data_IF_252543605830
#
_entry.id   IF_252543605830
#
_cell.length_a   1.000
_cell.length_b   1.000
_cell.length_c   1.000
_cell.angle_alpha   90.00
_cell.angle_beta   90.00
_cell.angle_gamma   90.00
#
_symmetry.space_group_name_H-M   'P 1'
#
loop_
_entity.id
_entity.type
_entity.pdbx_description
1 polymer ?
#
# COMPACT_ATOMS: atom_id res chain seq x y z
N UNK A 1 0.41 -29.52 -16.69
CA UNK A 1 1.02 -28.71 -17.07
C UNK A 1 2.39 -29.15 -18.24
N UNK A 2 2.53 -28.02 -18.81
CA UNK A 2 3.29 -28.45 -19.42
C UNK A 2 4.55 -28.82 -19.68
N UNK A 3 5.23 -29.59 -19.97
CA UNK A 3 6.21 -30.67 -18.99
C UNK A 3 8.17 -29.78 -18.91
N UNK A 4 8.08 -29.19 -19.92
CA UNK A 4 9.29 -28.48 -20.63
C UNK A 4 9.55 -27.33 -20.21
N UNK A 5 7.73 -26.75 -19.66
CA UNK A 5 8.07 -25.57 -18.83
C UNK A 5 8.25 -25.36 -17.54
N UNK A 6 7.62 -26.22 -16.81
CA UNK A 6 7.72 -26.84 -15.49
C UNK A 6 9.13 -27.35 -15.12
N UNK A 7 9.89 -28.20 -16.01
CA UNK A 7 11.25 -28.12 -15.94
C UNK A 7 11.75 -26.71 -15.84
N UNK A 8 11.94 -26.12 -16.66
CA UNK A 8 12.52 -24.55 -16.81
C UNK A 8 11.98 -23.76 -15.73
N UNK A 9 11.03 -23.59 -15.38
CA UNK A 9 10.71 -23.13 -13.68
C UNK A 9 11.52 -23.61 -12.76
N UNK A 10 11.23 -24.84 -12.81
CA UNK A 10 12.09 -25.45 -11.62
C UNK A 10 13.36 -25.31 -11.51
N UNK A 11 14.19 -25.44 -12.61
CA UNK A 11 15.61 -24.95 -12.82
C UNK A 11 15.79 -23.61 -12.42
N UNK A 12 15.40 -22.30 -12.91
CA UNK A 12 15.15 -20.99 -12.84
C UNK A 12 14.94 -21.04 -11.51
N UNK A 13 14.17 -21.61 -10.55
CA UNK A 13 13.45 -20.65 -9.28
C UNK A 13 14.52 -21.90 -8.20
N UNK A 14 15.03 -22.82 -8.52
CA UNK A 14 15.79 -24.01 -7.50
C UNK A 14 17.33 -23.56 -6.59
N UNK A 15 17.75 -22.36 -7.27
CA UNK A 15 18.55 -21.83 -6.23
C UNK A 15 18.08 -20.82 -5.16
N UNK A 16 16.64 -20.09 -5.44
CA UNK A 16 16.09 -19.40 -4.77
C UNK A 16 14.76 -19.98 -3.70
N UNK A 17 14.56 -21.02 -3.95
CA UNK A 17 13.16 -21.96 -3.34
C UNK A 17 13.62 -21.70 -1.48
N UNK A 18 14.67 -21.66 -1.17
CA UNK A 18 14.86 -21.53 0.22
C UNK A 18 14.17 -20.10 0.92
N UNK A 19 14.56 -19.04 0.05
CA UNK A 19 14.30 -17.83 0.06
C UNK A 19 12.84 -17.56 0.14
N UNK A 20 12.71 -18.18 -1.15
CA UNK A 20 11.04 -17.86 -1.77
C UNK A 20 10.59 -18.66 -0.57
N UNK A 21 10.58 -19.60 -0.15
CA UNK A 21 9.38 -20.48 0.47
C UNK A 21 9.58 -19.81 1.92
N UNK A 22 10.43 -18.98 2.31
CA UNK A 22 10.69 -18.79 3.59
C UNK A 22 9.41 -18.57 4.33
N UNK A 23 8.54 -19.40 5.49
CA UNK A 23 7.21 -18.90 6.12
C UNK A 23 7.68 -17.48 6.85
N UNK A 24 7.13 -15.88 6.79
CA UNK A 24 7.04 -15.02 7.62
C UNK A 24 6.49 -14.62 8.77
N UNK A 25 5.27 -15.14 8.23
CA UNK A 25 3.98 -15.30 9.43
C UNK A 25 2.42 -16.17 8.74
N UNK A 26 1.37 -16.33 9.58
CA UNK A 26 0.18 -17.02 9.55
C UNK A 26 -0.74 -16.06 9.40
N UNK A 27 -1.46 -15.79 8.37
CA UNK A 27 -2.20 -14.89 7.99
C UNK A 27 -3.88 -15.47 8.92
N UNK A 28 -4.74 -14.81 9.60
CA UNK A 28 -5.72 -14.73 10.11
C UNK A 28 -6.96 -13.78 9.00
N UNK A 29 -6.41 -13.13 8.14
CA UNK A 29 -7.33 -12.67 7.28
C UNK A 29 -7.07 -12.93 6.08
N UNK A 30 -7.86 -12.33 5.28
CA UNK A 30 -7.65 -12.48 4.02
C UNK A 30 -7.22 -11.21 3.45
N UNK A 31 -5.83 -11.27 2.48
CA UNK A 31 -4.52 -10.67 2.26
C UNK A 31 -4.94 -10.24 0.62
N UNK A 32 -5.56 -9.24 0.51
CA UNK A 32 -5.55 -8.57 -1.11
C UNK A 32 -4.80 -7.46 -1.20
N UNK A 33 -4.53 -7.10 -2.75
CA UNK A 33 -4.07 -5.90 -2.93
C UNK A 33 -4.89 -4.73 -4.25
N UNK A 34 -5.99 -5.78 -5.18
CA UNK A 34 -6.39 -4.58 -5.66
C UNK A 34 -7.95 -4.07 -5.12
N UNK A 35 -7.68 -3.15 -5.34
CA UNK A 35 -8.80 -1.80 -5.10
C UNK A 35 -8.66 0.02 -5.05
N UNK A 36 -9.64 0.40 -5.59
CA UNK A 36 -9.00 1.97 -5.77
C UNK A 36 -7.97 2.68 -4.84
N UNK A 37 -8.61 2.24 -3.54
CA UNK A 37 -7.67 2.55 -2.46
C UNK A 37 -6.92 1.71 -1.38
N UNK A 38 -7.19 1.11 0.05
CA UNK A 38 -6.80 -0.16 0.10
C UNK A 38 -6.90 -1.15 0.38
N UNK A 39 -6.14 -2.31 -0.10
CA UNK A 39 -6.46 -3.80 0.20
C UNK A 39 -6.19 -4.47 1.64
N UNK A 40 -6.27 -5.14 1.92
CA UNK A 40 -5.88 -6.08 3.63
C UNK A 40 -3.90 -5.93 3.39
N UNK A 41 -3.63 -6.26 2.28
CA UNK A 41 -2.30 -6.35 2.13
C UNK A 41 -1.31 -5.10 1.94
N UNK A 42 -2.39 -4.26 1.23
CA UNK A 42 -1.98 -2.87 1.74
C UNK A 42 -1.66 -2.27 3.51
N UNK A 43 -2.36 -2.62 3.38
CA UNK A 43 -2.44 -2.17 5.21
C UNK A 43 -1.42 -2.85 5.76
N UNK A 44 -1.35 -4.04 5.47
CA UNK A 44 0.02 -5.16 6.14
C UNK A 44 1.57 -3.91 6.06
N UNK A 45 1.48 -4.16 4.54
CA UNK A 45 2.61 -3.03 3.87
C UNK A 45 3.19 -1.78 4.95
N UNK A 46 1.80 -0.91 4.91
CA UNK A 46 1.52 0.16 5.60
C UNK A 46 2.15 0.34 6.77
N UNK A 47 1.25 -0.80 7.99
CA UNK A 47 1.84 -0.79 9.14
C UNK A 47 3.22 -1.23 9.38
N UNK A 48 3.90 -2.28 8.19
CA UNK A 48 5.04 -2.38 8.47
C UNK A 48 5.66 -1.23 8.23
N UNK A 49 5.70 -0.28 7.44
CA UNK A 49 6.43 0.69 7.22
C UNK A 49 6.60 1.83 8.21
N UNK A 50 5.28 2.23 8.98
CA UNK A 50 4.76 2.73 10.57
C UNK A 50 5.60 2.09 11.39
N UNK A 51 5.34 0.97 11.50
CA UNK A 51 6.14 0.31 12.44
C UNK A 51 8.23 0.19 12.25
N UNK A 52 8.44 -0.09 11.59
CA UNK A 52 9.89 -0.66 11.50
C UNK A 52 10.86 0.88 11.42
N UNK A 53 9.75 2.10 10.43
CA UNK A 53 10.60 3.02 10.47
C UNK A 53 10.28 4.33 10.87
N UNK A 54 9.60 3.83 12.55
CA UNK A 54 8.56 4.76 13.17
C UNK A 54 8.16 6.00 12.94
N UNK A 55 7.04 5.75 12.07
CA UNK A 55 6.34 7.08 11.28
C UNK A 55 4.80 6.82 11.69
N UNK A 56 4.37 7.95 11.57
CA UNK A 56 2.83 8.43 12.43
C UNK A 56 1.96 7.91 10.96
N UNK A 57 2.12 8.32 9.70
CA UNK A 57 1.58 8.00 8.32
C UNK A 57 2.58 7.12 7.80
N UNK A 58 2.28 6.42 6.96
CA UNK A 58 2.76 5.68 5.66
C UNK A 58 1.64 5.82 4.25
N UNK A 59 2.60 5.77 3.26
CA UNK A 59 1.92 6.35 2.26
C UNK A 59 2.31 4.97 0.82
N UNK A 60 1.82 4.40 0.26
CA UNK A 60 2.23 3.05 -0.50
C UNK A 60 1.57 2.85 -1.65
N UNK A 61 2.56 2.81 -2.73
CA UNK A 61 2.41 3.10 -4.02
C UNK A 61 1.03 2.06 -4.30
N UNK A 62 0.40 2.96 -5.57
CA UNK A 62 -0.79 2.17 -6.49
C UNK A 62 -1.05 1.24 -7.33
N UNK A 63 0.22 0.30 -6.66
CA UNK A 63 -0.08 -0.84 -7.77
C UNK A 63 -1.18 -1.78 -7.63
N UNK A 64 -1.43 -2.43 -8.54
CA UNK A 64 -2.43 -3.27 -9.36
C UNK A 64 -2.11 -4.80 -9.10
N UNK A 65 -0.92 -5.23 -9.78
CA UNK A 65 -0.17 -6.23 -9.40
C UNK A 65 -0.03 -6.80 -7.62
N UNK A 66 0.13 -8.33 -7.84
CA UNK A 66 0.13 -8.66 -6.82
C UNK A 66 -1.07 -10.37 -6.32
N UNK A 67 -0.25 -11.20 -5.33
CA UNK A 67 -0.81 -12.06 -5.34
C UNK A 67 -2.11 -11.87 -4.19
N UNK A 68 -2.82 -12.90 -3.76
CA UNK A 68 -3.55 -12.82 -2.87
C UNK A 68 -3.41 -14.21 -1.76
N UNK A 69 -3.16 -13.63 -0.66
CA UNK A 69 -3.79 -15.04 0.79
C UNK A 69 -4.50 -15.36 1.41
N UNK A 70 -5.04 -16.06 1.81
CA UNK A 70 -6.04 -16.50 2.27
C UNK A 70 -5.60 -17.03 3.66
N UNK A 71 -6.70 -16.23 4.59
CA UNK A 71 -6.95 -16.97 5.98
C UNK A 71 -6.49 -18.41 6.62
N UNK A 72 -5.57 -18.62 7.19
CA UNK A 72 -4.21 -19.82 7.82
C UNK A 72 -3.56 -20.35 7.04
N UNK A 73 -3.14 -19.37 6.13
CA UNK A 73 -1.95 -19.30 4.91
C UNK A 73 -0.61 -18.36 5.38
N UNK A 74 0.51 -19.35 5.49
CA UNK A 74 1.49 -18.51 5.68
C UNK A 74 1.98 -17.50 4.71
N UNK A 75 2.16 -16.61 4.73
CA UNK A 75 2.96 -15.56 4.17
C UNK A 75 4.33 -15.97 3.88
N UNK A 76 4.67 -16.37 2.53
CA UNK A 76 5.87 -16.36 2.43
C UNK A 76 6.73 -15.57 2.34
N UNK A 77 8.11 -15.20 1.72
CA UNK A 77 8.86 -14.29 1.39
C UNK A 77 8.95 -13.72 -0.22
N UNK A 78 8.22 -15.16 -0.71
CA UNK A 78 7.24 -14.71 -2.39
C UNK A 78 6.18 -14.30 -2.37
N UNK A 79 5.53 -14.13 -1.34
CA UNK A 79 4.06 -13.97 -1.43
C UNK A 79 4.20 -11.99 -1.08
N UNK A 80 5.53 -11.72 -0.35
CA UNK A 80 5.71 -10.28 0.08
C UNK A 80 6.41 -9.54 -1.48
N UNK A 81 7.24 -10.58 -2.35
CA UNK A 81 7.93 -10.14 -3.19
C UNK A 81 7.05 -9.88 -4.57
N UNK A 82 5.88 -10.70 -4.46
CA UNK A 82 4.61 -10.37 -5.56
C UNK A 82 3.88 -9.23 -5.41
N UNK A 83 4.74 -8.40 -4.03
CA UNK A 83 3.66 -6.74 -3.93
C UNK A 83 4.76 -5.84 -4.00
N UNK A 84 5.66 -6.35 -3.95
CA UNK A 84 7.35 -5.15 -4.13
C UNK A 84 7.98 -5.50 -5.04
N UNK A 85 8.04 -6.50 -5.51
CA UNK A 85 9.23 -6.87 -6.62
C UNK A 85 9.96 -5.39 -7.69
N UNK A 86 10.01 -4.54 -7.55
CA UNK A 86 10.28 -3.12 -8.34
C UNK A 86 12.19 -3.13 -7.91
N UNK A 87 12.69 -2.03 -9.06
CA UNK A 87 14.15 -1.95 -9.25
C UNK A 87 14.21 -0.54 -8.96
N UNK A 88 13.86 -0.04 -7.95
CA UNK A 88 13.75 1.03 -7.12
C UNK A 88 12.82 1.12 -6.14
N UNK A 89 12.69 -0.18 -4.71
CA UNK A 89 12.38 -0.81 -4.20
C UNK A 89 12.43 0.16 -2.71
N UNK A 90 13.30 1.08 -2.32
CA UNK A 90 14.13 1.80 -1.62
C UNK A 90 13.14 2.47 -0.76
N UNK A 91 12.70 2.46 0.40
CA UNK A 91 11.93 3.06 1.69
C UNK A 91 12.30 4.64 1.96
N UNK A 92 11.75 5.12 2.52
CA UNK A 92 12.05 6.45 2.76
C UNK A 92 11.25 6.77 4.12
N UNK A 93 11.80 7.22 5.14
CA UNK A 93 10.95 8.12 6.21
C UNK A 93 11.27 9.84 6.32
N UNK A 94 10.55 10.47 6.09
CA UNK A 94 10.58 12.03 6.05
C UNK A 94 9.72 12.82 7.14
N UNK A 95 9.85 13.75 7.53
CA UNK A 95 8.73 14.87 8.28
C UNK A 95 7.71 15.34 6.67
N UNK A 96 7.00 15.44 6.67
CA UNK A 96 6.28 16.06 5.88
C UNK A 96 5.16 17.49 6.14
N UNK A 97 4.89 18.26 5.81
CA UNK A 97 3.83 19.22 6.30
C UNK A 97 2.09 18.72 5.92
N UNK A 98 1.26 18.85 6.97
CA UNK A 98 -0.14 18.24 6.82
C UNK A 98 -0.74 18.81 5.25
N UNK A 99 -0.16 19.94 5.01
CA UNK A 99 -0.58 20.62 3.27
C UNK A 99 0.06 19.91 1.86
N UNK A 100 1.15 19.10 2.17
CA UNK A 100 1.93 18.58 1.54
C UNK A 100 1.36 17.63 1.44
N UNK A 101 1.01 16.63 2.48
CA UNK A 101 0.07 15.47 2.92
C UNK A 101 -1.23 15.29 1.85
N UNK A 102 -1.65 16.52 1.80
CA UNK A 102 -3.26 16.58 0.65
C UNK A 102 -3.03 16.93 -0.19
N UNK A 103 -1.76 18.00 -0.68
CA UNK A 103 -1.50 17.90 -2.01
C UNK A 103 -0.96 16.39 -2.37
N UNK A 104 -0.58 15.63 -2.03
CA UNK A 104 -0.03 14.40 -2.78
C UNK A 104 -1.25 13.22 -3.20
N UNK A 105 -2.53 13.35 -2.01
CA UNK A 105 -3.51 12.80 -1.94
C UNK A 105 -4.74 13.43 -3.05
N UNK A 106 -4.45 14.89 -3.58
CA UNK A 106 -5.22 15.35 -4.18
C UNK A 106 -4.68 15.31 -5.83
N UNK A 107 -3.62 15.39 -5.44
CA UNK A 107 -2.80 15.02 -7.44
C UNK A 107 -3.37 13.62 -7.77
N UNK A 108 -3.41 12.36 -6.68
CA UNK A 108 -3.15 11.29 -6.96
C UNK A 108 -4.72 11.69 -7.70
N UNK A 109 -5.39 11.69 -6.93
CA UNK A 109 -6.99 11.75 -6.90
C UNK A 109 -7.33 12.54 -8.20
N UNK A 110 -6.60 13.36 -8.51
CA UNK A 110 -7.05 14.23 -9.84
C UNK A 110 -6.78 13.35 -11.25
N UNK A 111 -5.31 12.62 -10.99
CA UNK A 111 -4.97 11.49 -12.11
C UNK A 111 -6.29 10.53 -12.12
N UNK A 112 -6.60 9.67 -11.00
CA UNK A 112 -7.82 8.91 -11.17
C UNK A 112 -8.86 9.00 -11.38
N UNK A 113 -9.34 10.29 -10.95
CA UNK A 113 -10.81 10.65 -11.18
C UNK A 113 -10.73 11.49 -11.84
N UNK A 114 -10.46 11.83 -13.02
CA UNK A 114 -10.71 13.14 -13.95
C UNK A 114 -11.58 12.44 -14.89
N UNK A 115 -12.41 13.27 -15.05
CA UNK A 115 -13.57 13.60 -15.71
C UNK A 115 -13.11 12.99 -17.47
N UNK A 116 -12.01 13.44 -17.62
CA UNK A 116 -11.56 12.96 -18.98
C UNK A 116 -10.44 11.75 -19.17
N UNK A 117 -11.12 11.31 -19.63
CA UNK A 117 -10.50 9.47 -19.70
C UNK A 117 -8.63 9.99 -20.38
N UNK A 118 -8.81 11.33 -20.94
CA UNK A 118 -7.25 11.44 -22.09
C UNK A 118 -6.17 11.47 -20.55
N UNK A 119 -6.46 11.79 -19.76
CA UNK A 119 -5.54 12.77 -18.98
C UNK A 119 -5.24 11.18 -17.40
N UNK A 120 -6.48 10.18 -17.60
CA UNK A 120 -6.12 9.10 -16.92
C UNK A 120 -4.62 8.04 -17.06
N UNK A 121 -4.09 7.89 -15.91
CA UNK A 121 -2.63 7.42 -16.39
C UNK A 121 -3.00 5.61 -15.72
N UNK A 122 -3.80 5.39 -15.60
CA UNK A 122 -4.00 3.88 -14.89
C UNK A 122 -3.42 3.50 -13.49
N UNK A 123 -3.46 4.18 -12.69
CA UNK A 123 -3.14 4.00 -11.50
C UNK A 123 -4.19 3.58 -10.48
N UNK A 124 -4.14 3.48 -9.35
CA UNK A 124 -5.53 3.66 -8.34
C UNK A 124 -4.64 4.72 -7.15
N UNK A 125 -5.50 4.92 -6.14
CA UNK A 125 -5.06 5.42 -5.03
C UNK A 125 -3.89 5.50 -4.83
N UNK A 126 -2.78 6.50 -4.17
CA UNK A 126 -1.67 5.83 -3.08
C UNK A 126 -2.82 5.30 -1.90
N UNK A 127 -1.74 4.19 -1.07
CA UNK A 127 -2.28 3.80 0.03
C UNK A 127 -1.89 4.39 1.19
N UNK A 128 -2.51 4.61 2.43
CA UNK A 128 -2.88 5.13 3.66
C UNK A 128 -2.62 4.67 4.58
N UNK A 129 -2.00 4.50 5.37
CA UNK A 129 -1.43 3.86 7.02
C UNK A 129 -1.71 5.15 7.59
N UNK A 130 -2.42 4.59 8.81
CA UNK A 130 -2.18 6.39 10.02
C UNK A 130 -3.34 7.21 10.00
N UNK A 131 -3.38 7.08 9.02
CA UNK A 131 -4.57 8.64 8.53
C UNK A 131 -5.68 7.93 7.85
N UNK A 132 -6.73 9.01 8.16
CA UNK A 132 -8.44 8.40 7.63
C UNK A 132 -8.54 9.86 6.94
N UNK A 133 -9.16 10.04 5.55
CA UNK A 133 -9.71 11.07 4.71
C UNK A 133 -11.28 10.71 4.66
N UNK A 134 -11.65 11.68 3.88
CA UNK A 134 -12.67 12.12 3.33
C UNK A 134 -12.32 11.95 1.74
N UNK A 135 -13.34 11.05 0.98
CA UNK A 135 -12.69 11.46 -0.40
C UNK A 135 -13.98 11.56 -1.37
N UNK A 136 -14.16 12.93 -2.15
CA UNK A 136 -15.42 13.08 -3.41
C UNK A 136 -14.36 13.13 -4.43
N UNK A 137 -14.85 12.09 -5.34
CA UNK A 137 -14.56 11.62 -6.42
C UNK A 137 -15.32 12.45 -7.16
N UNK A 138 -16.25 13.19 -6.97
CA UNK A 138 -16.83 13.77 -8.28
C UNK A 138 -16.56 15.19 -7.84
N UNK A 139 -15.72 15.97 -6.80
CA UNK A 139 -15.53 17.58 -6.72
C UNK A 139 -14.30 17.56 -7.62
N UNK A 140 -14.08 18.90 -7.90
CA UNK A 140 -13.33 19.34 -8.95
C UNK A 140 -11.84 19.15 -7.85
N UNK A 141 -10.80 19.20 -8.94
CA UNK A 141 -9.80 19.09 -8.36
C UNK A 141 -9.19 20.22 -7.63
N UNK A 142 -8.40 19.80 -6.34
CA UNK A 142 -7.97 20.25 -5.36
C UNK A 142 -9.07 20.10 -3.98
N UNK A 143 -9.99 19.59 -4.27
CA UNK A 143 -11.49 19.52 -3.40
C UNK A 143 -11.66 18.34 -3.53
N UNK A 144 -11.08 16.89 -3.39
CA UNK A 144 -11.41 15.94 -3.13
C UNK A 144 -11.27 15.31 -1.82
N UNK A 145 -9.98 15.91 -1.04
CA UNK A 145 -10.10 15.09 -0.09
C UNK A 145 -10.45 16.47 1.34
N UNK A 146 -11.18 15.49 1.65
CA UNK A 146 -11.46 16.39 3.09
C UNK A 146 -10.93 15.35 4.43
N UNK A 147 -11.39 16.31 5.84
CA UNK A 147 -11.06 15.89 7.11
C UNK A 147 -10.06 14.44 7.22
N UNK A 148 -8.76 14.83 6.85
CA UNK A 148 -7.88 14.30 7.32
C UNK A 148 -7.86 14.28 8.76
N UNK A 149 -7.43 13.00 9.67
CA UNK A 149 -7.36 12.56 10.73
C UNK A 149 -6.30 11.55 10.82
N UNK A 150 -5.63 11.15 11.81
CA UNK A 150 -4.99 9.85 12.23
C UNK A 150 -5.43 9.22 12.75
N UNK A 151 -5.28 7.90 12.79
CA UNK A 151 -5.82 7.11 13.46
C UNK A 151 -6.66 7.13 15.20
N UNK A 152 -5.84 7.96 15.27
CA UNK A 152 -6.52 8.22 16.80
C UNK A 152 -7.56 9.45 16.95
N UNK A 153 -8.03 9.93 15.82
CA UNK A 153 -9.27 10.50 15.40
C UNK A 153 -8.83 12.22 15.25
N UNK A 154 -7.31 12.36 15.80
CA UNK A 154 -6.86 13.64 15.93
C UNK A 154 -6.54 14.50 14.19
N UNK A 155 -7.14 15.60 14.03
CA UNK A 155 -6.96 16.27 13.11
C UNK A 155 -5.80 16.63 12.40
N UNK A 156 -5.25 16.41 10.96
CA UNK A 156 -4.21 16.84 10.70
C UNK A 156 -4.55 18.19 10.26
N UNK A 157 -3.41 18.86 10.68
CA UNK A 157 -3.41 20.80 10.85
C UNK A 157 -2.38 20.86 9.72
N UNK A 158 -2.60 21.79 8.67
CA UNK A 158 -1.74 22.07 7.26
C UNK A 158 -0.66 22.25 7.30
N UNK A 159 -0.32 23.15 8.89
CA UNK A 159 1.28 23.63 9.01
C UNK A 159 1.98 22.48 9.98
N UNK A 160 1.50 21.43 10.36
CA UNK A 160 2.30 21.20 11.26
C UNK A 160 3.10 20.07 10.98
N UNK A 161 4.21 19.44 10.95
CA UNK A 161 4.92 18.38 10.58
C UNK A 161 4.74 16.95 11.13
N UNK A 162 4.33 15.64 10.62
CA UNK A 162 3.93 14.25 10.41
C UNK A 162 5.28 13.47 9.86
N UNK A 163 5.90 12.63 10.60
CA UNK A 163 7.07 11.60 10.09
C UNK A 163 6.09 10.95 8.82
N UNK A 164 6.41 10.98 8.03
CA UNK A 164 5.27 9.89 6.78
C UNK A 164 6.79 9.02 6.18
N UNK A 165 6.63 7.58 5.92
CA UNK A 165 7.26 6.92 5.57
C UNK A 165 6.36 6.29 4.14
N UNK A 166 7.30 5.90 3.54
CA UNK A 166 6.99 5.28 2.09
C UNK A 166 7.81 4.58 1.15
N UNK A 167 7.73 4.65 0.11
CA UNK A 167 8.61 3.68 -1.00
C UNK A 167 8.10 3.62 -2.36
N UNK A 168 9.05 3.51 -3.52
CA UNK A 168 9.27 3.31 -4.71
C UNK A 168 9.21 4.66 -5.04
N UNK A 169 10.49 5.47 -4.83
CA UNK A 169 10.65 6.80 -5.37
C UNK A 169 10.60 6.66 -6.94
N UNK A 170 10.27 7.07 -7.90
CA UNK A 170 10.98 7.84 -9.09
C UNK A 170 11.89 8.39 -9.06
N UNK A 171 12.93 8.36 -10.33
CA UNK A 171 13.41 9.18 -10.20
C UNK A 171 14.46 9.81 -9.51
N UNK A 172 14.48 9.08 -8.33
CA UNK A 172 15.80 9.45 -7.23
C UNK A 172 15.73 8.57 -6.24
N UNK A 173 16.98 7.89 -5.66
CA UNK A 173 17.14 6.80 -4.62
C UNK A 173 17.10 7.00 -3.48
N UNK A 174 16.08 6.61 -2.95
CA UNK A 174 15.81 6.63 -1.73
C UNK A 174 16.91 6.19 -0.62
N UNK A 175 16.91 6.64 0.92
CA UNK A 175 18.63 6.10 1.40
C UNK A 175 17.71 4.88 2.63
N UNK A 176 16.59 4.75 2.28
CA UNK A 176 16.18 3.01 3.14
C UNK A 176 16.35 1.79 2.66
N UNK A 177 16.23 0.53 3.50
CA UNK A 177 16.28 -0.82 2.65
C UNK A 177 14.78 -1.01 1.64
N UNK A 178 15.16 -2.08 1.40
CA UNK A 178 13.65 -2.06 0.21
C UNK A 178 13.09 -2.63 1.02
N UNK A 179 11.51 -2.53 0.46
CA UNK A 179 10.40 -2.19 1.36
C UNK A 179 10.04 -4.18 1.23
N UNK A 180 10.83 -4.84 0.39
CA UNK A 180 10.68 -6.32 0.91
C UNK A 180 11.31 -6.70 2.49
N UNK A 181 12.26 -5.87 2.60
CA UNK A 181 12.95 -6.45 3.59
C UNK A 181 12.43 -5.54 4.78
N UNK A 182 11.72 -4.38 4.76
CA UNK A 182 10.82 -3.71 5.94
C UNK A 182 9.71 -5.29 6.16
N UNK A 183 9.22 -5.20 5.30
CA UNK A 183 8.15 -6.20 5.32
C UNK A 183 7.95 -7.18 6.25
N UNK A 184 9.17 -8.06 5.69
CA UNK A 184 9.98 -9.51 5.82
C UNK A 184 10.05 -9.10 7.48
N UNK A 185 10.66 -8.12 7.56
CA UNK A 185 11.53 -8.42 9.02
C UNK A 185 10.06 -7.71 10.12
N UNK A 186 9.08 -6.79 9.48
CA UNK A 186 8.10 -6.87 10.31
C UNK A 186 7.31 -7.93 10.60
N UNK A 187 6.75 -9.15 9.34
CA UNK A 187 6.44 -10.18 9.53
C UNK A 187 6.99 -11.19 10.65
N UNK A 188 7.98 -11.14 10.56
CA UNK A 188 9.01 -12.01 11.35
C UNK A 188 8.67 -11.93 12.85
N UNK A 189 8.50 -11.07 13.48
CA UNK A 189 8.42 -10.13 14.24
C UNK A 189 6.90 -10.85 14.72
N UNK A 190 6.01 -10.68 14.47
CA UNK A 190 4.57 -10.67 14.87
C UNK A 190 4.09 -12.08 14.70
N UNK A 191 4.51 -12.79 13.74
CA UNK A 191 4.50 -14.16 13.23
C UNK A 191 2.90 -14.98 13.26
N UNK A 192 2.08 -14.31 13.83
CA UNK A 192 0.34 -13.65 13.24
C UNK A 192 -0.03 -12.77 12.06
N UNK A 193 -0.81 -12.86 11.31
CA UNK A 193 -1.22 -11.00 10.85
C UNK A 193 -2.61 -11.35 10.98
N UNK A 194 -3.16 -10.49 11.90
CA UNK A 194 -4.86 -9.94 11.35
C UNK A 194 -5.07 -8.64 11.49
N UNK A 195 -5.53 -8.28 10.14
CA UNK A 195 -5.93 -6.94 9.80
C UNK A 195 -7.14 -6.43 10.59
N UNK A 196 -7.75 -6.50 11.98
CA UNK A 196 -8.84 -5.66 12.24
C UNK A 196 -9.43 -4.27 11.64
N UNK A 197 -8.44 -3.49 11.17
CA UNK A 197 -8.73 -2.46 10.92
C UNK A 197 -8.13 -1.89 9.45
N UNK A 198 -9.30 -1.00 8.59
CA UNK A 198 -7.90 -0.99 6.84
C UNK A 198 -8.64 0.87 7.13
N UNK A 199 -7.42 0.87 6.73
CA UNK A 199 -7.23 2.44 6.76
C UNK A 199 -7.99 2.69 4.84
N UNK A 200 -9.03 3.06 5.07
CA UNK A 200 -10.26 3.56 3.02
C UNK A 200 -10.73 4.41 3.46
N UNK A 201 -10.56 5.44 2.86
CA UNK A 201 -11.24 6.94 2.97
C UNK A 201 -12.64 6.76 2.76
N UNK A 202 -13.54 7.62 3.67
CA UNK A 202 -14.86 7.55 3.50
C UNK A 202 -15.53 8.23 2.16
N UNK A 203 -16.16 7.57 1.31
CA UNK A 203 -16.76 8.07 0.23
C UNK A 203 -17.99 8.94 -0.02
N UNK A 204 -17.70 9.78 -0.45
CA UNK A 204 -19.05 11.06 -0.85
C UNK A 204 -19.43 10.95 -2.30
N UNK A 205 -20.66 11.26 -2.57
CA UNK A 205 -21.13 11.56 -3.50
C UNK A 205 -21.08 10.72 -4.66
N UNK A 206 -21.63 9.17 -4.27
CA UNK A 206 -21.11 8.29 -5.34
C UNK A 206 -22.45 7.20 -5.75
N UNK A 207 -23.80 7.65 -4.70
CA UNK A 207 -24.59 7.08 -4.85
C UNK A 207 -25.24 5.98 -4.53
N UNK A 208 -25.83 4.98 -5.72
CA UNK A 208 -25.90 3.81 -5.73
C UNK A 208 -24.71 3.02 -6.36
N UNK A 209 -23.00 3.34 -6.64
CA UNK A 209 -22.39 2.63 -7.39
C UNK A 209 -22.35 1.18 -6.59
N UNK A 210 -21.92 0.78 -7.73
CA UNK A 210 -22.11 -0.60 -7.22
C UNK A 210 -20.97 -1.38 -6.87
N UNK A 211 -19.74 -0.66 -7.76
CA UNK A 211 -18.03 -0.53 -7.28
C UNK A 211 -17.77 -0.36 -5.74
N UNK A 212 -18.79 0.11 -5.00
CA UNK A 212 -18.14 0.25 -3.66
C UNK A 212 -18.96 -0.55 -2.55
N UNK A 213 -19.41 -1.57 -2.89
CA UNK A 213 -19.76 -2.64 -2.10
C UNK A 213 -18.95 -4.01 -2.37
N UNK A 214 -17.93 -4.06 -2.82
CA UNK A 214 -16.82 -5.11 -2.59
C UNK A 214 -15.74 -4.87 -2.18
#
# INVERSE_FOLDING_TARGET
ADAEMAALIDEIRKPHLEKLNEELAVTESLLYRRGNFNGTFDQLICDALRHELNAEISLSPGFRWGTTVLPGQAVTFEHVMDQTCITYPETYARDMLGNEIKAILEDVADNLFHPDPFYQQGGDMVRVGGMNYICDPTALSGKRISNMTLDNGKLIEANKYYKVAGWATVGSVAPGKPIWEVVSSYLRNQKTVNITNINSPKLRNLGNNPGIVL
#
